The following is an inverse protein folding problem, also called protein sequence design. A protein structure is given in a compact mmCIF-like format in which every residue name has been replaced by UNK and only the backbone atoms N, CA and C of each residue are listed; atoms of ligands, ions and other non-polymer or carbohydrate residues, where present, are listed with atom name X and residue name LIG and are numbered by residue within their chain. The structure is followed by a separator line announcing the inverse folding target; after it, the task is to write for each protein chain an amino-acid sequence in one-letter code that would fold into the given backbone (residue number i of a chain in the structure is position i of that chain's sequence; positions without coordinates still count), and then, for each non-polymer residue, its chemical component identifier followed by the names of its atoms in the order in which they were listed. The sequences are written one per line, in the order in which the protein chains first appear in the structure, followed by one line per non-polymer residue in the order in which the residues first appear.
data_IF_781429014463
#
_entry.id   IF_781429014463
#
_cell.length_a   1.000
_cell.length_b   1.000
_cell.length_c   1.000
_cell.angle_alpha   90.00
_cell.angle_beta   90.00
_cell.angle_gamma   90.00
#
_symmetry.space_group_name_H-M   'P 1'
#
loop_
_entity.id
_entity.type
_entity.pdbx_description
1 polymer ?
#
# COMPACT_ATOMS: atom_id res chain seq x y z
N UNK A 1 5.58 5.75 27.66
CA UNK A 1 6.74 6.11 26.76
C UNK A 1 7.01 7.50 26.59
N UNK A 2 8.30 8.24 26.42
CA UNK A 2 7.72 9.38 26.31
C UNK A 2 7.91 9.34 24.09
N UNK A 3 7.27 9.81 23.70
CA UNK A 3 7.38 10.22 22.56
C UNK A 3 8.70 10.10 22.03
N UNK A 4 9.84 11.31 21.98
CA UNK A 4 10.87 10.74 21.41
C UNK A 4 11.81 9.46 21.29
N UNK A 5 11.87 8.99 22.39
CA UNK A 5 11.89 7.31 22.04
C UNK A 5 11.40 6.48 21.48
N UNK A 6 10.06 6.55 20.96
CA UNK A 6 9.34 5.90 20.26
C UNK A 6 10.02 6.50 19.10
N UNK A 7 10.20 7.48 18.41
CA UNK A 7 10.54 8.39 17.31
C UNK A 7 11.70 7.96 16.88
N UNK A 8 12.60 7.71 17.97
CA UNK A 8 14.30 7.05 17.99
C UNK A 8 14.19 5.56 17.42
N UNK A 9 13.00 4.80 18.16
CA UNK A 9 13.32 2.97 17.78
C UNK A 9 12.73 3.43 16.39
N UNK A 10 11.57 4.01 15.85
CA UNK A 10 11.08 3.98 14.41
C UNK A 10 12.28 4.33 13.72
N UNK A 11 13.52 5.40 13.94
CA UNK A 11 14.38 5.89 12.95
C UNK A 11 15.32 4.54 13.05
N UNK A 12 15.64 3.48 13.43
CA UNK A 12 15.97 2.38 13.89
C UNK A 12 15.67 1.35 12.68
N UNK A 13 14.08 1.44 12.87
CA UNK A 13 13.35 0.45 12.53
C UNK A 13 13.52 0.87 10.73
N UNK A 14 13.10 1.96 10.26
CA UNK A 14 13.23 2.89 8.66
C UNK A 14 14.67 2.40 8.31
N UNK A 15 15.60 2.68 8.96
CA UNK A 15 16.84 2.35 8.65
C UNK A 15 17.74 1.52 8.69
N UNK A 16 16.93 0.30 8.96
CA UNK A 16 16.76 -1.59 8.83
C UNK A 16 18.33 -2.01 9.65
N UNK A 17 18.56 -1.00 10.84
CA UNK A 17 19.28 -1.59 11.67
C UNK A 17 18.59 -2.89 12.76
N UNK A 18 18.77 -3.84 12.18
CA UNK A 18 17.99 -5.30 13.35
C UNK A 18 19.10 -4.87 14.26
N UNK A 19 20.22 -5.00 14.22
CA UNK A 19 20.66 -5.29 15.86
C UNK A 19 20.43 -4.45 17.02
N UNK A 20 20.25 -3.01 16.54
CA UNK A 20 20.17 -2.05 17.17
C UNK A 20 18.37 -2.41 17.73
N UNK A 21 17.43 -2.65 17.01
CA UNK A 21 15.94 -2.79 17.38
C UNK A 21 15.93 -3.89 17.60
N UNK A 22 16.69 -5.01 17.93
CA UNK A 22 16.60 -6.31 18.34
C UNK A 22 16.95 -6.08 19.61
N UNK A 23 17.84 -5.53 20.03
CA UNK A 23 18.41 -4.68 21.76
C UNK A 23 17.56 -3.76 22.15
N UNK A 24 16.75 -3.35 21.74
CA UNK A 24 15.30 -2.35 22.12
C UNK A 24 14.04 -3.06 22.34
N UNK A 25 14.26 -4.07 21.95
CA UNK A 25 12.93 -4.56 21.79
C UNK A 25 13.18 -6.08 22.96
N UNK A 26 14.23 -6.51 23.00
CA UNK A 26 14.97 -6.89 24.16
C UNK A 26 14.54 -6.75 25.33
N UNK A 27 14.74 -4.78 25.53
CA UNK A 27 15.10 -4.39 26.76
C UNK A 27 13.67 -3.82 26.86
N UNK A 28 12.62 -3.44 25.63
CA UNK A 28 11.12 -2.77 25.95
C UNK A 28 10.21 -3.68 24.68
N UNK A 29 9.78 -5.00 25.11
CA UNK A 29 8.96 -5.92 23.98
C UNK A 29 7.32 -5.24 23.44
N UNK A 30 7.24 -4.24 24.45
CA UNK A 30 6.55 -3.18 24.39
C UNK A 30 6.17 -2.67 23.14
N UNK A 31 7.66 -1.97 22.69
CA UNK A 31 7.68 -1.51 21.30
C UNK A 31 7.35 -2.32 19.89
N UNK A 32 7.37 -2.89 20.24
CA UNK A 32 6.74 -4.04 19.11
C UNK A 32 5.61 -3.69 18.78
N UNK A 33 4.39 -3.72 19.38
CA UNK A 33 3.02 -3.60 19.67
C UNK A 33 2.40 -1.94 20.02
N UNK A 34 3.55 -1.20 20.68
CA UNK A 34 2.70 0.25 20.96
C UNK A 34 2.59 1.13 19.42
N UNK A 35 1.58 1.68 19.85
CA UNK A 35 0.93 2.58 18.58
C UNK A 35 1.68 4.34 18.92
N UNK A 36 1.87 4.67 17.84
CA UNK A 36 2.71 5.86 18.18
C UNK A 36 1.11 7.07 18.39
N UNK A 37 1.42 7.55 19.75
CA UNK A 37 0.48 8.76 20.20
C UNK A 37 0.21 10.09 18.82
N UNK A 38 1.46 10.24 18.32
CA UNK A 38 1.54 11.74 17.36
C UNK A 38 1.68 11.12 15.70
N UNK A 39 1.83 12.24 15.49
CA UNK A 39 2.05 11.72 14.01
C UNK A 39 1.47 13.19 12.65
N UNK A 40 1.93 13.05 11.61
CA UNK A 40 1.89 14.18 10.67
C UNK A 40 0.44 14.54 10.68
N UNK A 41 0.63 15.68 10.65
CA UNK A 41 -0.80 16.66 10.61
C UNK A 41 -1.07 17.76 9.32
N UNK A 42 -1.84 18.05 9.34
CA UNK A 42 -1.47 19.49 8.10
C UNK A 42 -1.30 20.44 8.23
N UNK A 43 -1.13 20.78 9.60
CA UNK A 43 0.16 21.99 10.28
C UNK A 43 1.47 21.24 10.87
N UNK A 44 2.04 20.02 11.03
CA UNK A 44 2.82 19.69 11.68
C UNK A 44 3.54 18.37 10.80
N UNK A 45 3.93 17.92 9.66
CA UNK A 45 4.32 17.21 9.44
C UNK A 45 5.88 17.01 9.16
N UNK A 46 7.02 18.17 9.21
CA UNK A 46 8.26 17.91 8.50
C UNK A 46 8.85 16.87 9.56
N UNK A 47 8.28 17.01 11.08
CA UNK A 47 8.62 16.07 11.93
C UNK A 47 8.71 14.42 11.88
N UNK A 48 7.38 14.09 11.24
CA UNK A 48 7.38 12.97 11.26
C UNK A 48 7.57 11.95 9.52
N UNK A 49 7.85 13.35 8.75
CA UNK A 49 8.25 12.34 7.24
C UNK A 49 9.61 11.75 7.51
N UNK A 50 10.45 10.28 7.06
CA UNK A 50 10.96 9.64 6.68
C UNK A 50 11.32 9.72 5.30
N UNK A 51 12.73 10.21 5.13
CA UNK A 51 13.16 10.81 3.79
C UNK A 51 13.89 9.65 3.15
N UNK A 52 14.45 8.44 3.89
CA UNK A 52 14.20 7.44 3.88
C UNK A 52 13.42 6.37 3.00
N UNK A 53 12.69 6.34 3.48
CA UNK A 53 11.32 5.35 2.66
C UNK A 53 9.96 6.40 1.96
N UNK A 54 10.59 8.10 1.89
CA UNK A 54 9.53 8.88 1.33
C UNK A 54 8.29 8.79 2.05
N UNK A 55 8.08 8.51 3.66
CA UNK A 55 7.01 8.37 3.76
C UNK A 55 6.67 8.92 5.25
N UNK A 56 5.08 9.19 5.80
CA UNK A 56 5.25 9.91 7.24
C UNK A 56 4.79 8.88 8.61
N UNK A 57 4.77 9.13 9.56
CA UNK A 57 4.21 8.56 10.42
C UNK A 57 3.33 9.37 11.04
N UNK A 58 2.31 8.39 10.68
CA UNK A 58 0.50 8.88 11.13
C UNK A 58 0.40 8.09 12.88
N UNK A 59 -0.83 8.87 13.31
CA UNK A 59 -0.82 9.01 15.03
C UNK A 59 -1.86 7.34 14.54
N UNK A 60 -1.55 6.72 15.31
CA UNK A 60 -1.80 5.21 15.47
C UNK A 60 -1.11 3.74 14.71
N UNK A 61 -0.01 4.44 13.62
CA UNK A 61 1.48 3.53 13.25
C UNK A 61 1.55 2.68 14.17
N UNK A 62 1.97 1.60 14.12
CA UNK A 62 3.28 0.95 14.96
C UNK A 62 4.49 0.71 14.07
N UNK A 63 5.22 0.22 14.34
CA UNK A 63 6.50 -0.13 13.94
C UNK A 63 6.79 -0.83 13.03
N UNK A 64 5.62 -1.92 12.71
CA UNK A 64 5.51 -2.70 11.78
C UNK A 64 4.26 -1.79 10.43
N UNK A 65 3.94 -1.24 10.77
CA UNK A 65 3.51 0.18 9.59
C UNK A 65 4.48 0.17 8.79
N UNK A 66 5.67 0.94 9.95
CA UNK A 66 7.24 2.03 9.08
C UNK A 66 8.08 0.85 8.49
N UNK A 67 8.29 -0.32 8.48
CA UNK A 67 8.82 -1.43 8.40
C UNK A 67 8.08 -1.89 7.41
N UNK A 68 6.92 -2.02 7.00
CA UNK A 68 5.77 -2.48 5.81
C UNK A 68 6.60 -1.28 4.77
N UNK A 69 6.32 0.00 4.95
CA UNK A 69 6.26 1.12 4.18
C UNK A 69 7.93 1.02 3.34
N UNK A 70 9.46 0.63 4.62
CA UNK A 70 10.37 0.76 4.04
C UNK A 70 10.19 -0.60 3.17
N UNK A 71 9.47 -1.60 2.69
CA UNK A 71 10.01 -3.04 1.99
C UNK A 71 10.98 -3.60 2.89
N UNK A 72 11.08 -3.55 4.33
CA UNK A 72 11.98 -4.67 4.71
C UNK A 72 11.04 -5.74 5.58
N UNK A 73 11.33 -6.90 4.73
CA UNK A 73 10.83 -8.35 5.33
C UNK A 73 11.39 -8.72 6.50
N UNK A 74 13.11 -8.51 6.55
CA UNK A 74 13.84 -8.86 7.93
C UNK A 74 13.08 -7.89 8.37
N UNK A 75 12.82 -6.95 8.91
CA UNK A 75 12.75 -5.89 9.96
C UNK A 75 10.97 -6.49 10.18
N UNK A 76 10.57 -6.55 9.40
CA UNK A 76 9.01 -7.20 9.62
C UNK A 76 8.99 -8.40 9.93
N UNK A 77 9.70 -9.28 9.75
CA UNK A 77 10.06 -10.72 10.83
C UNK A 77 10.57 -10.28 11.71
N UNK A 78 11.20 -9.11 12.36
CA UNK A 78 11.65 -9.31 13.46
C UNK A 78 10.60 -8.65 14.56
N UNK A 79 9.71 -7.46 13.98
CA UNK A 79 8.69 -6.95 14.56
C UNK A 79 7.91 -7.89 14.93
N UNK A 80 7.75 -8.87 14.14
CA UNK A 80 6.66 -9.97 14.56
C UNK A 80 7.20 -11.20 15.21
N UNK A 81 8.08 -11.12 15.40
CA UNK A 81 8.48 -12.53 15.81
C UNK A 81 8.77 -11.81 17.79
N UNK A 82 8.31 -10.50 17.92
CA UNK A 82 8.04 -9.93 19.16
C UNK A 82 7.05 -9.53 19.37
N UNK A 83 5.88 -10.26 18.70
CA UNK A 83 4.45 -9.83 19.07
C UNK A 83 3.53 -8.48 18.15
N UNK A 84 4.79 -8.10 17.01
CA UNK A 84 3.71 -7.01 16.17
C UNK A 84 2.01 -7.49 15.73
N UNK A 85 1.48 -6.86 15.63
CA UNK A 85 0.16 -7.41 15.23
C UNK A 85 0.22 -6.70 13.38
N UNK A 86 0.32 -7.91 12.67
CA UNK A 86 0.09 -7.39 10.60
C UNK A 86 -1.12 -6.92 10.64
N UNK A 87 -2.36 -6.80 11.97
CA UNK A 87 -3.38 -6.27 11.54
C UNK A 87 -3.96 -4.48 12.26
N UNK A 88 -3.03 -4.89 12.69
CA UNK A 88 -2.98 -2.99 13.89
C UNK A 88 -3.54 -2.25 12.77
N UNK A 89 -4.50 -1.39 13.81
CA UNK A 89 -5.14 -0.28 12.89
C UNK A 89 -4.62 1.15 13.62
N UNK A 90 -3.89 2.20 11.94
CA UNK A 90 -4.04 3.47 12.92
C UNK A 90 -4.89 4.16 12.88
N UNK A 91 -4.63 5.30 13.07
CA UNK A 91 -6.04 6.64 13.32
C UNK A 91 -6.68 6.51 12.02
N UNK A 92 -6.37 6.46 10.65
CA UNK A 92 -7.11 6.29 9.47
C UNK A 92 -7.24 4.95 8.96
N UNK A 93 -7.75 3.79 10.02
CA UNK A 93 -8.08 2.48 9.76
C UNK A 93 -7.11 1.93 8.73
N UNK A 94 -5.61 2.37 8.32
CA UNK A 94 -4.73 1.45 7.48
C UNK A 94 -3.73 0.94 8.47
N UNK A 95 -3.69 -1.10 7.61
CA UNK A 95 -2.85 -1.90 8.47
C UNK A 95 -1.71 -1.75 7.96
N UNK A 96 -0.95 -2.40 7.93
CA UNK A 96 0.75 -2.39 7.60
C UNK A 96 0.77 -2.92 6.28
N UNK A 97 -0.33 -4.23 5.88
CA UNK A 97 -0.11 -4.25 4.15
C UNK A 97 -0.84 -2.78 3.99
N UNK A 98 -1.33 -2.44 3.93
CA UNK A 98 -1.71 -0.99 2.98
C UNK A 98 -0.50 -0.21 3.13
N UNK A 99 0.52 0.21 3.81
CA UNK A 99 1.81 0.91 3.88
C UNK A 99 2.74 0.08 2.81
N UNK A 100 2.70 -1.69 2.62
CA UNK A 100 3.70 -2.26 1.84
C UNK A 100 2.89 -1.91 0.93
N UNK A 101 1.89 -1.38 0.06
CA UNK A 101 1.25 -1.58 -0.94
C UNK A 101 1.31 0.11 -1.59
N UNK A 102 1.31 1.17 -0.52
CA UNK A 102 1.84 2.76 -0.96
C UNK A 102 3.23 2.80 -1.13
N UNK A 103 3.83 1.90 -2.67
CA UNK A 103 5.29 2.38 -3.02
C UNK A 103 5.39 3.75 -3.08
N UNK A 104 6.14 4.38 -2.47
CA UNK A 104 6.95 5.57 -2.29
C UNK A 104 8.09 5.62 -3.18
N UNK A 105 9.20 4.18 -3.24
CA UNK A 105 10.19 4.03 -3.85
C UNK A 105 10.05 2.68 -4.82
N UNK A 106 11.35 3.47 -5.96
CA UNK A 106 11.30 1.90 -6.51
C UNK A 106 11.74 0.68 -5.93
N UNK A 107 12.10 -0.28 -5.25
CA UNK A 107 12.12 -1.52 -5.00
C UNK A 107 11.14 -2.67 -5.15
N UNK A 108 10.95 -2.96 -6.67
CA UNK A 108 9.23 -3.98 -6.98
C UNK A 108 9.76 -5.09 -6.11
N UNK A 109 10.84 -5.73 -6.44
CA UNK A 109 10.89 -7.44 -5.54
C UNK A 109 10.77 -7.35 -3.98
N UNK A 110 11.65 -6.22 -3.35
CA UNK A 110 11.44 -6.29 -1.52
C UNK A 110 9.80 -5.78 -1.81
N UNK A 111 9.39 -4.93 -2.37
CA UNK A 111 7.90 -4.58 -1.98
C UNK A 111 6.43 -6.05 -1.94
N UNK A 112 7.28 -6.74 -3.26
CA UNK A 112 6.12 -7.82 -3.46
C UNK A 112 6.75 -8.54 -2.19
N UNK A 113 7.71 -9.00 -2.17
CA UNK A 113 7.87 -9.80 -0.65
C UNK A 113 7.91 -9.38 0.83
N UNK A 114 7.59 -8.53 0.99
CA UNK A 114 7.09 -7.65 1.89
C UNK A 114 5.69 -8.15 2.50
N UNK A 115 4.84 -7.45 1.28
CA UNK A 115 3.30 -8.18 0.85
C UNK A 115 2.94 -9.56 1.17
N UNK A 116 3.91 -10.55 0.18
CA UNK A 116 3.67 -11.70 0.18
C UNK A 116 3.99 -12.63 1.51
N UNK A 117 4.84 -11.65 2.36
CA UNK A 117 5.17 -12.19 3.92
C UNK A 117 4.12 -11.79 4.73
N UNK A 118 3.56 -10.54 4.55
CA UNK A 118 2.48 -9.92 5.74
C UNK A 118 1.13 -11.07 5.43
N UNK A 119 1.12 -11.64 3.99
CA UNK A 119 -0.43 -11.98 3.59
C UNK A 119 -0.08 -13.31 4.37
N UNK A 120 0.87 -13.95 4.33
CA UNK A 120 1.03 -15.09 4.40
C UNK A 120 1.24 -15.59 6.33
N UNK A 121 1.30 -14.27 7.17
CA UNK A 121 0.92 -14.33 8.84
C UNK A 121 -0.56 -14.10 8.50
N UNK A 122 -1.23 -13.84 7.87
CA UNK A 122 -2.76 -13.42 7.96
C UNK A 122 -2.80 -11.88 8.16
N UNK A 123 -2.08 -11.41 7.24
CA UNK A 123 -2.65 -9.69 7.33
C UNK A 123 -3.97 -10.25 5.72
N UNK A 124 -4.95 -9.42 5.83
CA UNK A 124 -5.91 -9.80 5.11
C UNK A 124 -5.69 -8.58 4.24
N UNK A 125 -5.28 -9.20 2.78
CA UNK A 125 -5.81 -8.56 1.47
C UNK A 125 -6.23 -7.63 1.11
N UNK A 126 -7.44 -7.71 1.52
CA UNK A 126 -9.05 -6.85 1.49
C UNK A 126 -9.69 -6.36 2.57
N UNK A 127 -8.82 -6.08 3.81
CA UNK A 127 -8.73 -4.82 4.82
C UNK A 127 -9.31 -3.64 4.19
N UNK A 128 -9.66 -3.13 4.55
CA UNK A 128 -10.15 -1.57 4.39
C UNK A 128 -10.05 -0.39 4.94
N UNK A 129 -9.22 0.70 4.95
CA UNK A 129 -9.23 1.63 5.58
C UNK A 129 -10.25 2.66 5.77
N UNK A 130 -10.65 3.68 6.97
CA UNK A 130 -11.55 4.55 7.03
C UNK A 130 -12.39 5.14 5.61
N UNK A 131 -11.48 5.28 4.68
CA UNK A 131 -12.24 5.76 3.11
C UNK A 131 -12.35 4.71 2.03
N UNK A 132 -12.71 3.44 2.74
CA UNK A 132 -12.98 2.21 2.30
C UNK A 132 -11.93 1.56 1.31
N UNK A 133 -10.94 2.57 1.60
CA UNK A 133 -9.62 1.76 0.55
C UNK A 133 -8.54 0.70 0.98
N UNK A 134 -8.50 -0.20 -0.13
CA UNK A 134 -7.63 -1.40 0.08
C UNK A 134 -6.48 -1.19 -0.17
N UNK A 135 -5.37 -2.16 0.43
CA UNK A 135 -3.93 -2.58 -0.32
C UNK A 135 -4.02 -2.47 -1.68
N UNK A 136 -4.58 -3.02 -2.25
CA UNK A 136 -5.14 -3.31 -4.30
C UNK A 136 -5.32 -1.43 -4.36
N UNK A 137 -5.84 -0.83 -4.37
CA UNK A 137 -6.61 0.48 -4.16
C UNK A 137 -5.02 1.28 -4.57
N UNK A 138 -4.42 1.06 -3.32
CA UNK A 138 -3.19 1.33 -3.34
C UNK A 138 -1.83 1.46 -4.26
N UNK A 139 -1.41 0.15 -4.56
CA UNK A 139 -0.36 -0.65 -5.25
C UNK A 139 -0.90 -0.14 -6.41
N UNK A 140 -2.33 0.08 -7.38
CA UNK A 140 -3.00 0.41 -8.34
C UNK A 140 -2.73 1.86 -8.87
N UNK A 141 -2.79 2.71 -7.64
CA UNK A 141 -2.23 4.37 -7.85
C UNK A 141 -1.08 4.59 -8.00
N UNK A 142 -0.34 3.90 -7.20
CA UNK A 142 1.12 4.01 -7.25
C UNK A 142 2.08 3.37 -8.25
N UNK A 143 1.30 2.92 -9.05
CA UNK A 143 1.61 1.43 -10.42
C UNK A 143 2.56 0.84 -10.36
N UNK A 144 2.79 0.37 -8.53
CA UNK A 144 3.57 -0.54 -8.73
C UNK A 144 2.81 -2.10 -9.35
N UNK A 145 3.21 -3.28 -10.50
CA UNK A 145 2.50 -3.52 -10.94
C UNK A 145 3.35 -5.32 -10.19
N UNK A 146 4.37 -5.27 -9.14
CA UNK A 146 4.58 -5.64 -8.46
C UNK A 146 4.15 -6.30 -7.30
N UNK A 147 3.32 -4.79 -6.55
CA UNK A 147 2.56 -5.20 -5.51
C UNK A 147 1.03 -5.37 -5.66
N UNK A 148 0.75 -5.16 -7.34
CA UNK A 148 -0.47 -5.75 -7.45
C UNK A 148 -1.17 -7.01 -7.84
N UNK A 149 0.28 -7.38 -8.19
CA UNK A 149 0.65 -9.07 -8.65
C UNK A 149 0.60 -10.20 -7.11
N UNK A 150 1.26 -9.30 -6.80
CA UNK A 150 0.87 -10.21 -4.79
C UNK A 150 0.29 -9.86 -4.64
N UNK A 151 -0.18 -8.60 -3.96
CA UNK A 151 -1.75 -8.90 -3.72
C UNK A 151 -2.99 -9.53 -4.28
N UNK A 152 -2.72 -9.13 -5.86
CA UNK A 152 -3.64 -10.09 -6.63
C UNK A 152 -3.45 -11.85 -6.29
N UNK A 153 -2.19 -12.31 -6.19
CA UNK A 153 -1.95 -13.71 -5.73
C UNK A 153 -2.08 -14.29 -4.99
N UNK A 154 -2.36 -13.24 -3.65
CA UNK A 154 -2.53 -13.18 -2.10
C UNK A 154 -4.50 -13.22 -2.00
N UNK A 155 -5.24 -13.21 -2.70
CA UNK A 155 -6.28 -12.94 -2.95
C UNK A 155 -7.18 -11.84 -2.64
N UNK A 156 -6.37 -10.63 -3.04
CA UNK A 156 -7.21 -9.35 -3.18
C UNK A 156 -8.00 -9.32 -4.39
N UNK A 157 -9.48 -9.03 -4.16
CA UNK A 157 -10.73 -8.82 -4.59
C UNK A 157 -10.11 -7.75 -5.97
N UNK A 158 -9.94 -7.64 -7.03
CA UNK A 158 -9.94 -6.99 -7.86
C UNK A 158 -11.40 -6.04 -8.50
N UNK A 159 -12.53 -6.47 -7.91
CA UNK A 159 -13.55 -5.75 -8.09
C UNK A 159 -13.95 -5.27 -6.48
N UNK A 160 -13.34 -5.11 -5.43
CA UNK A 160 -13.32 -4.22 -4.86
C UNK A 160 -13.71 -2.93 -4.44
N UNK A 161 -14.58 -2.51 -3.92
CA UNK A 161 -15.07 -0.63 -4.19
C UNK A 161 -14.73 -0.15 -2.75
N UNK A 162 -14.34 0.66 -2.90
CA UNK A 162 -14.07 2.12 -2.06
C UNK A 162 -15.53 2.80 -1.61
N UNK A 163 -15.39 3.97 -0.68
CA UNK A 163 -16.19 4.50 -0.23
C UNK A 163 -17.22 5.16 -1.70
N UNK A 164 -15.87 5.30 -2.40
CA UNK A 164 -16.99 5.96 -3.59
C UNK A 164 -17.18 5.48 -4.96
N UNK A 165 -17.49 4.40 -4.74
CA UNK A 165 -17.94 3.00 -5.44
C UNK A 165 -16.54 2.84 -6.60
N UNK A 166 -15.46 3.61 -6.49
CA UNK A 166 -14.62 2.76 -7.55
C UNK A 166 -13.42 1.53 -7.10
N UNK A 167 -13.41 1.03 -8.08
CA UNK A 167 -12.49 -0.06 -8.23
C UNK A 167 -11.40 -0.06 -7.97
N UNK A 168 -10.27 -0.78 -8.10
CA UNK A 168 -8.84 -1.20 -8.42
C UNK A 168 -8.77 -0.80 -10.01
N UNK A 169 -9.94 -0.99 -10.58
CA UNK A 169 -9.77 -0.82 -12.15
C UNK A 169 -10.26 0.69 -12.65
N UNK A 170 -11.02 1.34 -11.73
CA UNK A 170 -11.07 2.45 -11.97
C UNK A 170 -10.50 3.37 -11.92
N UNK A 171 -9.35 3.47 -10.87
CA UNK A 171 -8.32 3.82 -10.73
C UNK A 171 -7.09 3.61 -11.57
N UNK A 172 -7.08 2.59 -12.09
CA UNK A 172 -6.10 1.87 -13.04
C UNK A 172 -6.15 2.98 -14.62
N UNK A 173 -7.56 2.97 -15.04
CA UNK A 173 -7.76 3.66 -16.45
C UNK A 173 -7.32 5.25 -16.08
N UNK A 174 -7.45 6.06 -15.02
CA UNK A 174 -7.36 7.22 -14.73
C UNK A 174 -5.93 7.70 -15.30
N UNK A 175 -5.52 8.80 -16.07
CA UNK A 175 -4.35 9.43 -16.42
C UNK A 175 -3.97 9.63 -15.07
N UNK A 176 -2.40 9.34 -15.69
CA UNK A 176 -1.30 10.72 -14.29
C UNK A 176 -0.85 11.68 -14.60
N UNK A 177 -0.71 12.91 -14.37
CA UNK A 177 -0.11 14.07 -14.93
C UNK A 177 -1.13 14.98 -15.96
N UNK A 178 -0.93 15.89 -15.35
CA UNK A 178 -1.91 16.69 -16.10
C UNK A 178 -2.08 16.84 -17.68
N UNK A 179 -1.60 16.39 -18.34
CA UNK A 179 -1.77 15.90 -19.92
C UNK A 179 -1.81 14.91 -20.27
N UNK A 180 -1.76 13.73 -19.27
CA UNK A 180 -2.20 11.94 -19.73
C UNK A 180 -0.98 11.72 -20.80
N UNK A 181 0.15 12.78 -20.39
CA UNK A 181 1.94 12.42 -21.37
C UNK A 181 2.87 11.56 -19.82
N UNK A 182 2.29 10.64 -19.15
CA UNK A 182 3.24 9.97 -18.76
C UNK A 182 4.41 9.40 -19.25
N UNK A 183 5.38 8.75 -19.38
CA UNK A 183 6.61 8.50 -20.09
C UNK A 183 6.09 7.01 -20.58
N UNK A 184 6.53 6.70 -21.51
CA UNK A 184 6.59 5.41 -22.36
C UNK A 184 6.58 4.15 -21.34
N UNK A 185 7.36 4.41 -20.27
CA UNK A 185 7.12 3.38 -19.19
C UNK A 185 6.02 3.06 -18.39
N UNK A 186 5.70 4.41 -17.96
CA UNK A 186 4.73 4.19 -17.09
C UNK A 186 3.09 4.42 -17.78
N UNK A 187 3.36 4.78 -19.07
CA UNK A 187 2.44 4.12 -20.11
C UNK A 187 2.76 2.63 -19.94
N UNK A 188 3.15 1.87 -20.06
CA UNK A 188 3.68 0.32 -20.44
C UNK A 188 3.06 -0.30 -19.06
N UNK A 189 3.47 0.52 -17.73
CA UNK A 189 3.20 -0.20 -16.84
C UNK A 189 1.54 0.02 -16.31
N UNK A 190 1.00 1.15 -16.75
CA UNK A 190 -0.19 1.04 -16.43
C UNK A 190 -1.45 -0.15 -17.05
N UNK A 191 -0.57 -0.27 -18.48
CA UNK A 191 -1.57 -1.05 -19.71
C UNK A 191 -1.41 -2.55 -18.90
N UNK A 192 0.06 -2.86 -18.56
CA UNK A 192 0.10 -4.64 -17.67
C UNK A 192 -0.70 -4.37 -16.55
N UNK A 193 -0.89 -3.35 -15.94
CA UNK A 193 -1.80 -3.80 -14.35
C UNK A 193 -3.26 -3.79 -14.53
N UNK A 194 -3.81 -3.17 -15.85
CA UNK A 194 -5.06 -2.73 -16.66
C UNK A 194 -5.02 -4.43 -16.82
N UNK A 195 -3.90 -5.31 -17.91
CA UNK A 195 -4.55 -6.58 -18.32
C UNK A 195 -4.29 -7.06 -17.11
N UNK A 196 -3.98 -7.34 -16.11
CA UNK A 196 -3.60 -7.81 -14.83
C UNK A 196 -4.92 -7.86 -14.21
N UNK A 197 -5.33 -6.82 -13.67
CA UNK A 197 -6.70 -6.63 -13.42
C UNK A 197 -8.35 -7.22 -14.17
N UNK A 198 -7.73 -7.75 -15.35
CA UNK A 198 -9.23 -7.68 -15.96
C UNK A 198 -8.99 -9.22 -15.96
N UNK A 199 -7.34 -10.17 -16.23
CA UNK A 199 -7.27 -11.20 -16.52
C UNK A 199 -7.87 -12.27 -14.84
N UNK A 200 -7.43 -11.40 -14.09
CA UNK A 200 -7.93 -11.89 -12.30
C UNK A 200 -9.64 -11.27 -12.52
N UNK A 201 -10.22 -10.66 -13.57
CA UNK A 201 -11.52 -10.59 -13.13
C UNK A 201 -12.31 -9.58 -12.83
N UNK A 202 -11.11 -8.63 -12.96
CA UNK A 202 -12.19 -6.97 -13.25
C UNK A 202 -12.98 -6.73 -14.32
N UNK A 203 -14.08 -6.02 -14.00
CA UNK A 203 -15.13 -5.78 -15.32
C UNK A 203 -14.89 -3.95 -15.86
N UNK A 204 -14.52 -3.95 -16.89
CA UNK A 204 -15.31 -2.37 -17.46
C UNK A 204 -16.00 -2.21 -17.42
N UNK A 205 -17.48 -3.08 -17.17
CA UNK A 205 -18.84 -2.56 -16.52
C UNK A 205 -19.19 -2.20 -15.30
N UNK A 206 -18.00 -2.22 -14.38
CA UNK A 206 -18.43 -1.87 -13.12
C UNK A 206 -18.45 -0.60 -13.20
N UNK A 207 -19.26 -0.24 -12.32
CA UNK A 207 -19.53 1.00 -11.63
C UNK A 207 -19.53 2.00 -10.48
N UNK A 208 -18.86 2.91 -10.57
CA UNK A 208 -18.41 3.78 -9.24
C UNK A 208 -20.34 4.01 -8.28
N UNK A 209 -20.01 4.59 -7.38
CA UNK A 209 -20.93 5.42 -6.47
C UNK A 209 -21.73 6.64 -7.77
N UNK A 210 -21.46 7.15 -8.56
CA UNK A 210 -22.25 7.71 -9.45
C UNK A 210 -22.78 7.33 -10.88
N UNK A 211 -22.48 5.85 -11.30
CA UNK A 211 -22.86 5.25 -11.60
C UNK A 211 -22.28 4.88 -13.21
N UNK A 212 -21.02 5.66 -12.86
CA UNK A 212 -20.09 5.81 -14.36
C UNK A 212 -19.20 4.10 -14.11
N UNK A 213 -19.72 3.79 -15.13
CA UNK A 213 -18.52 2.98 -15.54
C UNK A 213 -17.38 2.89 -15.85
N UNK A 214 -16.23 1.68 -15.66
CA UNK A 214 -14.87 2.25 -16.06
C UNK A 214 -14.55 2.54 -17.58
N UNK A 215 -15.47 1.73 -18.13
CA UNK A 215 -14.58 1.93 -19.84
C UNK A 215 -15.25 3.71 -19.65
N UNK A 216 -16.17 4.21 -19.60
CA UNK A 216 -16.50 5.49 -19.39
C UNK A 216 -15.39 6.45 -18.29
N UNK A 217 -15.27 6.13 -17.73
CA UNK A 217 -13.81 6.87 -16.78
C UNK A 217 -12.56 7.00 -17.83
N UNK A 218 -12.32 6.06 -18.43
CA UNK A 218 -11.05 5.98 -19.15
C UNK A 218 -10.80 7.22 -20.14
N UNK A 219 -10.03 7.41 -19.76
CA UNK A 219 -10.08 9.10 -20.36
C UNK A 219 -8.60 9.23 -22.28
N UNK A 220 -8.12 8.28 -22.41
CA UNK A 220 -7.09 7.68 -23.90
C UNK A 220 -8.08 6.66 -24.50
N UNK A 221 -7.99 7.23 -25.83
CA UNK A 221 -8.70 5.70 -26.63
C UNK A 221 -7.62 4.75 -26.75
N UNK A 222 -6.35 4.35 -25.97
CA UNK A 222 -5.39 3.15 -26.17
C UNK A 222 -6.11 2.51 -25.23
N UNK A 223 -6.93 3.32 -23.46
CA UNK A 223 -7.00 2.54 -22.87
C UNK A 223 -8.48 1.98 -22.66
N UNK A 224 -9.42 2.11 -23.59
CA UNK A 224 -10.58 1.62 -24.07
C UNK A 224 -10.52 1.14 -25.13
N UNK A 225 -9.31 0.93 -26.12
CA UNK A 225 -9.09 -0.31 -27.06
C UNK A 225 -8.97 -1.71 -25.83
N UNK A 226 -7.85 -0.95 -25.01
CA UNK A 226 -7.13 -2.39 -24.03
C UNK A 226 -8.84 -2.88 -23.06
N UNK A 227 -9.48 -2.24 -22.55
CA UNK A 227 -10.91 -2.23 -21.57
C UNK A 227 -11.75 -3.24 -23.04
N UNK A 228 -11.59 -3.38 -24.21
CA UNK A 228 -12.50 -3.85 -25.22
C UNK A 228 -12.15 -5.37 -25.41
N UNK A 229 -10.53 -5.35 -25.60
CA UNK A 229 -10.01 -6.62 -25.84
C UNK A 229 -9.72 -7.50 -24.53
N UNK A 230 -9.85 -7.48 -23.73
CA UNK A 230 -9.82 -8.03 -22.48
C UNK A 230 -11.47 -8.06 -22.07
N UNK A 231 -12.44 -8.39 -22.69
CA UNK A 231 -13.55 -8.48 -22.30
C UNK A 231 -13.67 -9.76 -23.76
N UNK A 232 -12.49 -10.06 -24.39
CA UNK A 232 -13.06 -11.19 -25.32
C UNK A 232 -12.47 -13.43 -24.95
N UNK A 233 -12.04 -12.93 -23.06
CA UNK A 233 -11.87 -13.93 -22.53
C UNK A 233 -12.83 -14.71 -21.64
#
# INVERSE_FOLDING_TARGET
METSAFLEFIRLVVAGDADSVSRRLSAAPALATTASPVGATRQEATGFFFTEISHYLYAGDTALHMAAAAFSSPMAKLLISHGADCRAKNRRGAEPLHYAADGNRWEPRAQADVIEYLISIGAEPNAVDKTGVAPLHRAVRTRSLAAVRALLDGGANPRKPNKAGSTPLHLAVQTTGASGSGSDTARRQQAEIISLLLERGARPTDKDARGKQVYQAATSERIRTLLKEGKAG
#
